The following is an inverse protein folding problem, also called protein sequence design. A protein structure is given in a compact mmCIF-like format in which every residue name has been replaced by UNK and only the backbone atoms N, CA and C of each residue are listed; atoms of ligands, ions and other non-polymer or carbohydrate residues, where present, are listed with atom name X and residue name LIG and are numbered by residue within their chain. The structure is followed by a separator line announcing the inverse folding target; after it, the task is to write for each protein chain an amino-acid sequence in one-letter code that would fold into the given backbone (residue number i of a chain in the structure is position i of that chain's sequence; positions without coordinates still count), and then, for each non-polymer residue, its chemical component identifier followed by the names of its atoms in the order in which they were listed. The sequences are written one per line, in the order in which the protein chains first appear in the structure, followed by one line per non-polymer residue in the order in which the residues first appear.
data_IF_802296606251
#
_entry.id   IF_802296606251
#
_cell.length_a   1.000
_cell.length_b   1.000
_cell.length_c   1.000
_cell.angle_alpha   90.00
_cell.angle_beta   90.00
_cell.angle_gamma   90.00
#
_symmetry.space_group_name_H-M   'P 1'
#
loop_
_entity.id
_entity.type
_entity.pdbx_description
1 polymer ?
#
# COMPACT_ATOMS: atom_id res chain seq x y z
N UNK A 1 -2.70 -8.56 0.69
CA UNK A 1 -3.44 -7.66 1.65
C UNK A 1 -3.69 -7.39 0.36
N UNK A 2 -5.37 -6.43 0.51
CA UNK A 2 -5.72 -5.99 -0.38
C UNK A 2 -6.78 -4.78 0.50
N UNK A 3 -6.31 -3.15 -0.29
CA UNK A 3 -7.41 -2.01 0.00
C UNK A 3 -7.87 -1.20 -0.77
N UNK A 4 -8.69 -0.46 -0.71
CA UNK A 4 -9.67 0.29 -1.64
C UNK A 4 -9.80 2.02 -1.19
N UNK A 5 -9.05 2.36 -1.96
CA UNK A 5 -9.55 4.39 -1.64
C UNK A 5 -9.90 5.36 -3.19
N UNK A 6 -10.15 6.61 -2.74
CA UNK A 6 -10.46 7.47 -4.14
C UNK A 6 -9.66 8.34 -3.67
N UNK A 7 -9.08 9.07 -4.98
CA UNK A 7 -8.25 10.09 -4.14
C UNK A 7 -8.87 11.43 -4.64
N UNK A 8 -8.54 12.80 -3.81
CA UNK A 8 -9.37 14.13 -3.87
C UNK A 8 -8.35 14.74 -4.98
N UNK A 9 -8.75 15.81 -5.82
CA UNK A 9 -7.81 16.57 -6.00
C UNK A 9 -7.11 17.02 -5.59
N UNK A 10 -5.92 17.33 -6.29
CA UNK A 10 -4.54 18.06 -5.29
C UNK A 10 -4.32 19.50 -6.25
N UNK A 11 -4.23 20.33 -5.94
CA UNK A 11 -4.18 21.55 -6.82
C UNK A 11 -3.36 21.60 -7.63
N UNK A 12 -3.07 22.43 -8.52
CA UNK A 12 -1.77 22.80 -9.44
C UNK A 12 -1.01 21.48 -10.08
N UNK A 13 -1.89 20.46 -10.02
CA UNK A 13 -0.95 18.91 -10.64
C UNK A 13 -1.22 18.42 -11.96
N UNK A 14 -2.16 18.97 -12.15
CA UNK A 14 -2.60 18.80 -13.53
C UNK A 14 -3.77 19.79 -14.11
N UNK A 15 -3.25 20.77 -14.81
CA UNK A 15 -4.71 22.15 -15.05
C UNK A 15 -5.49 21.64 -16.32
N UNK A 16 -6.55 21.91 -16.39
CA UNK A 16 -7.81 21.23 -17.43
C UNK A 16 -8.02 19.98 -17.26
N UNK A 17 -7.00 19.17 -17.24
CA UNK A 17 -7.50 17.47 -16.99
C UNK A 17 -7.06 16.56 -15.65
N UNK A 18 -7.25 16.77 -14.62
CA UNK A 18 -7.04 16.34 -13.33
C UNK A 18 -6.50 14.91 -13.26
N UNK A 19 -5.34 14.51 -12.80
CA UNK A 19 -4.90 13.25 -12.49
C UNK A 19 -4.13 12.77 -11.47
N UNK A 20 -4.17 12.06 -10.74
CA UNK A 20 -3.78 10.76 -9.37
C UNK A 20 -2.35 10.95 -9.33
N UNK A 21 -1.51 12.01 -8.66
CA UNK A 21 -0.05 11.78 -8.93
C UNK A 21 0.68 10.58 -8.68
N UNK A 22 1.40 9.96 -9.97
CA UNK A 22 2.36 8.88 -9.23
C UNK A 22 2.81 8.93 -7.84
N UNK A 23 3.33 9.62 -7.26
CA UNK A 23 3.15 9.92 -5.91
C UNK A 23 2.86 9.65 -5.18
N UNK A 24 1.31 10.54 -5.07
CA UNK A 24 0.37 9.90 -4.36
C UNK A 24 -0.17 8.41 -4.41
N UNK A 25 -0.04 7.85 -5.48
CA UNK A 25 -0.52 5.99 -5.54
C UNK A 25 1.06 5.44 -4.36
N UNK A 26 2.24 6.37 -4.24
CA UNK A 26 3.26 5.70 -3.94
C UNK A 26 3.01 5.93 -2.32
N UNK A 27 2.58 7.00 -2.02
CA UNK A 27 1.94 7.28 -0.58
C UNK A 27 1.33 6.48 -0.53
N UNK A 28 -0.04 6.17 -0.98
CA UNK A 28 -0.69 4.87 0.03
C UNK A 28 0.16 3.60 -0.10
N UNK A 29 0.77 3.22 -0.78
CA UNK A 29 1.55 1.72 -0.61
C UNK A 29 2.85 2.11 0.95
N UNK A 30 3.20 2.96 1.01
CA UNK A 30 4.04 3.59 2.21
C UNK A 30 2.94 3.40 2.96
N UNK A 31 1.75 3.66 3.43
CA UNK A 31 0.61 3.94 4.36
C UNK A 31 0.58 2.18 4.55
N UNK A 32 0.18 1.87 3.43
CA UNK A 32 0.00 0.25 3.57
C UNK A 32 0.99 -0.77 4.12
N UNK A 33 2.48 -0.56 3.92
CA UNK A 33 3.23 -0.87 4.07
C UNK A 33 4.64 -0.58 5.05
N UNK A 34 4.23 -0.52 6.62
CA UNK A 34 5.17 -0.10 7.96
C UNK A 34 6.29 -0.43 7.27
N UNK A 35 7.58 0.06 7.40
CA UNK A 35 8.88 -0.75 6.70
C UNK A 35 9.05 -0.59 5.66
N UNK A 36 8.28 0.12 4.68
CA UNK A 36 8.81 0.23 3.57
C UNK A 36 10.60 1.40 3.65
N UNK A 37 11.07 0.54 2.94
CA UNK A 37 12.50 1.02 2.63
C UNK A 37 13.03 1.77 1.48
N UNK A 38 12.67 1.05 0.00
CA UNK A 38 12.53 1.74 -1.19
C UNK A 38 11.62 0.96 -2.31
N UNK A 39 11.45 1.34 -3.17
CA UNK A 39 11.26 0.86 -4.41
C UNK A 39 12.06 0.52 -5.02
N UNK A 40 11.93 -1.15 -5.32
CA UNK A 40 13.26 -1.35 -6.14
C UNK A 40 12.66 -1.14 -8.02
N UNK A 41 11.32 -1.18 -8.29
CA UNK A 41 10.90 -0.54 -9.66
C UNK A 41 9.19 -0.20 -9.37
N UNK A 42 8.84 0.18 -10.23
CA UNK A 42 7.63 1.31 -10.09
C UNK A 42 7.44 2.02 -11.52
N UNK A 43 6.28 1.16 -12.16
CA UNK A 43 5.51 1.37 -13.64
C UNK A 43 4.19 2.04 -13.25
N UNK A 44 3.83 3.40 -13.98
CA UNK A 44 3.04 4.08 -13.92
C UNK A 44 2.21 3.32 -15.71
N UNK A 45 0.89 2.90 -15.55
CA UNK A 45 0.56 2.01 -16.96
C UNK A 45 -1.03 2.98 -17.47
N UNK A 46 -1.28 3.31 -16.36
CA UNK A 46 -2.83 3.73 -16.82
C UNK A 46 -2.74 5.16 -15.63
N UNK A 47 -3.72 6.35 -16.31
CA UNK A 47 -3.92 7.54 -15.43
C UNK A 47 -5.27 7.32 -14.76
N UNK A 48 -5.34 7.48 -13.58
CA UNK A 48 -6.29 7.70 -12.30
C UNK A 48 -7.02 8.78 -12.31
N UNK A 49 -8.19 9.40 -12.06
CA UNK A 49 -8.63 10.33 -12.15
C UNK A 49 -9.19 10.77 -10.37
N UNK A 50 -9.40 12.21 -9.80
CA UNK A 50 -9.79 12.08 -8.74
C UNK A 50 -11.27 11.52 -8.46
N UNK A 51 -11.66 11.24 -7.49
CA UNK A 51 -13.00 10.03 -7.28
C UNK A 51 -13.08 8.74 -7.89
N UNK A 52 -11.93 8.27 -8.47
CA UNK A 52 -12.31 7.52 -8.84
C UNK A 52 -11.74 6.11 -7.97
N UNK A 53 -12.46 5.13 -7.67
CA UNK A 53 -12.26 3.86 -6.77
C UNK A 53 -10.59 3.26 -7.38
N UNK A 54 -9.30 2.97 -6.94
CA UNK A 54 -8.62 2.54 -6.95
C UNK A 54 -8.51 1.34 -5.74
N UNK A 55 -8.06 0.27 -6.03
CA UNK A 55 -7.19 -0.89 -5.56
C UNK A 55 -6.02 -1.12 -5.46
N UNK A 56 -5.56 -1.31 -4.08
CA UNK A 56 -3.95 -1.19 -3.58
C UNK A 56 -4.46 -3.13 -3.62
N UNK A 57 -3.57 -3.88 -4.05
CA UNK A 57 -3.03 -5.42 -3.72
C UNK A 57 -1.90 -4.98 -3.26
N UNK A 58 -1.35 -5.70 -2.27
CA UNK A 58 0.21 -6.24 -1.78
C UNK A 58 0.36 -7.74 -2.02
N UNK A 59 1.48 -8.33 -2.31
CA UNK A 59 1.55 -9.90 -2.43
C UNK A 59 3.00 -9.63 -2.04
N UNK A 60 3.40 -10.36 -0.55
CA UNK A 60 4.85 -10.85 -0.20
C UNK A 60 5.74 -11.54 -0.93
N UNK A 61 6.75 -11.12 -0.74
CA UNK A 61 8.16 -12.34 -1.73
C UNK A 61 9.05 -11.85 -1.23
N UNK A 62 9.69 -12.55 0.19
CA UNK A 62 10.61 -12.44 1.16
C UNK A 62 10.53 -11.37 1.65
N UNK A 63 11.67 -10.27 1.44
CA UNK A 63 12.15 -9.49 1.57
C UNK A 63 11.73 -7.84 0.86
N UNK A 64 11.17 -8.26 -0.46
CA UNK A 64 10.26 -8.17 -1.50
C UNK A 64 8.72 -7.75 -0.95
N UNK A 65 8.08 -6.73 -1.32
CA UNK A 65 6.46 -6.92 -1.60
C UNK A 65 5.85 -6.32 -3.04
N UNK A 66 5.82 -7.55 -3.77
CA UNK A 66 4.97 -6.95 -5.07
C UNK A 66 3.72 -6.18 -4.49
N UNK A 67 3.34 -4.90 -5.46
CA UNK A 67 2.44 -3.98 -5.31
C UNK A 67 1.62 -3.81 -6.45
N UNK A 68 0.20 -3.56 -6.69
CA UNK A 68 -0.44 -3.74 -8.00
C UNK A 68 -1.61 -2.53 -7.50
N UNK A 69 -1.28 -1.41 -8.10
CA UNK A 69 -3.06 -0.49 -7.86
C UNK A 69 -4.05 -0.43 -9.45
N UNK A 70 -5.24 -0.77 -8.86
CA UNK A 70 -6.04 -1.00 -10.04
C UNK A 70 -7.12 -0.03 -9.58
N UNK A 71 -7.35 0.57 -10.94
CA UNK A 71 -8.34 1.64 -11.22
C UNK A 71 -9.54 1.08 -12.09
N UNK A 72 -10.71 2.19 -12.22
CA UNK A 72 -11.60 1.55 -12.96
C UNK A 72 -10.76 1.34 -14.50
N UNK A 73 -10.24 1.57 -15.40
CA UNK A 73 -9.72 1.78 -16.47
C UNK A 73 -8.84 0.18 -16.07
N UNK A 74 -8.29 0.12 -15.59
CA UNK A 74 -7.02 -1.29 -15.42
C UNK A 74 -6.07 -0.62 -14.62
N UNK A 75 -4.50 -1.27 -14.48
CA UNK A 75 -3.56 -1.24 -13.74
C UNK A 75 -3.24 0.61 -13.74
N UNK A 76 -3.16 0.79 -12.69
CA UNK A 76 -2.74 2.33 -12.46
C UNK A 76 -1.49 2.37 -12.74
N UNK A 77 -0.99 1.69 -11.36
CA UNK A 77 0.78 1.09 -11.06
C UNK A 77 1.32 0.10 -10.72
N UNK A 78 2.06 -1.01 -10.84
CA UNK A 78 2.51 -1.77 -10.24
C UNK A 78 4.00 -1.73 -10.27
N UNK A 79 4.46 -2.53 -9.06
CA UNK A 79 5.89 -2.47 -8.57
C UNK A 79 6.28 -3.02 -8.07
N UNK A 80 7.62 -3.41 -7.46
CA UNK A 80 7.97 -3.87 -6.05
C UNK A 80 8.41 -3.08 -5.29
N UNK A 81 8.31 -3.24 -4.03
CA UNK A 81 9.08 -2.22 -2.74
C UNK A 81 9.43 -3.50 -1.98
N UNK A 82 10.80 -2.69 -1.38
CA UNK A 82 11.54 -3.50 -0.06
C UNK A 82 10.86 -2.75 0.85
N UNK A 83 10.87 -3.85 1.85
CA UNK A 83 10.58 -3.90 3.06
C UNK A 83 11.53 -4.00 4.40
N UNK A 84 11.70 -3.19 5.29
CA UNK A 84 12.92 -3.93 5.98
C UNK A 84 12.16 -5.00 6.82
N UNK A 85 12.31 -6.35 7.83
CA UNK A 85 11.94 -6.86 8.19
C UNK A 85 11.80 -6.63 9.42
N UNK A 86 10.88 -6.55 10.21
CA UNK A 86 10.62 -6.15 11.22
C UNK A 86 11.44 -6.42 12.05
N UNK A 87 12.69 -5.86 12.57
CA UNK A 87 13.77 -6.30 13.32
C UNK A 87 13.39 -6.24 14.39
N UNK A 88 13.60 -7.84 15.04
CA UNK A 88 13.81 -8.97 16.26
C UNK A 88 15.53 -7.62 16.05
N UNK A 89 15.89 -6.93 16.54
CA UNK A 89 16.93 -6.25 17.05
C UNK A 89 18.02 -7.49 17.27
N UNK A 90 18.90 -7.92 16.39
CA UNK A 90 20.02 -8.99 17.16
C UNK A 90 20.39 -7.72 17.75
N UNK A 91 19.90 -7.38 19.32
CA UNK A 91 21.07 -7.18 20.65
C UNK A 91 21.50 -8.83 20.71
N UNK A 92 23.04 -8.75 20.26
CA UNK A 92 23.95 -10.04 20.89
C UNK A 92 23.75 -9.98 22.20
N UNK A 93 23.34 -9.41 23.00
CA UNK A 93 23.29 -9.52 24.36
C UNK A 93 22.22 -9.82 25.35
N UNK A 94 20.42 -10.37 24.38
CA UNK A 94 18.97 -10.66 24.51
C UNK A 94 18.95 -11.98 23.71
N UNK A 95 19.05 -13.09 24.68
CA UNK A 95 18.57 -14.41 23.66
C UNK A 95 17.22 -14.13 23.55
N UNK A 96 17.49 -15.35 22.18
CA UNK A 96 16.20 -15.21 21.55
C UNK A 96 14.66 -15.65 22.33
N UNK A 97 13.87 -14.68 22.04
CA UNK A 97 12.29 -14.97 22.16
C UNK A 97 11.78 -15.47 20.47
N UNK A 98 11.17 -16.49 20.74
CA UNK A 98 9.95 -16.96 19.89
C UNK A 98 8.84 -16.22 19.69
N UNK A 99 8.40 -15.24 18.58
CA UNK A 99 7.46 -15.05 18.91
C UNK A 99 6.97 -13.53 17.79
N UNK A 100 8.36 -13.39 17.22
CA UNK A 100 7.82 -12.40 15.81
C UNK A 100 7.72 -12.31 14.69
N UNK A 101 6.52 -13.39 14.33
CA UNK A 101 5.97 -12.92 13.40
C UNK A 101 5.66 -11.72 13.24
N UNK A 102 6.06 -11.59 11.75
CA UNK A 102 5.25 -10.32 11.25
C UNK A 102 4.24 -9.74 11.20
N UNK A 103 3.38 -8.93 11.92
CA UNK A 103 2.25 -8.35 12.29
C UNK A 103 1.29 -7.98 11.33
N UNK A 104 1.42 -8.91 10.19
CA UNK A 104 0.53 -8.37 9.07
C UNK A 104 -0.76 -9.15 9.03
N UNK A 105 -1.26 -8.50 10.59
CA UNK A 105 -2.48 -8.89 10.93
C UNK A 105 -3.53 -9.36 9.67
N UNK A 106 -3.80 -10.85 9.72
CA UNK A 106 -4.89 -11.58 8.59
C UNK A 106 -5.86 -11.80 9.93
N UNK A 107 -6.72 -11.07 9.59
CA UNK A 107 -8.23 -11.57 9.91
C UNK A 107 -9.20 -11.94 8.60
N UNK A 108 -9.38 -13.03 8.46
CA UNK A 108 -10.14 -13.35 7.09
C UNK A 108 -11.75 -13.56 7.64
N UNK A 109 -12.18 -12.47 6.85
CA UNK A 109 -13.65 -12.34 7.19
C UNK A 109 -14.16 -11.11 8.02
N UNK A 110 -13.83 -9.81 8.32
CA UNK A 110 -14.19 -8.50 8.80
C UNK A 110 -15.67 -8.04 8.12
N UNK A 111 -16.81 -8.68 8.53
CA UNK A 111 -18.09 -7.20 7.97
C UNK A 111 -18.12 -6.58 8.18
N UNK A 112 -18.62 -5.30 7.42
CA UNK A 112 -18.73 -4.22 7.89
C UNK A 112 -20.13 -3.75 8.76
N UNK A 113 -19.56 -3.45 9.99
CA UNK A 113 -20.51 -3.24 10.93
C UNK A 113 -20.66 -1.49 10.55
N UNK A 114 -22.30 -1.08 10.63
CA UNK A 114 -22.70 -0.47 10.35
C UNK A 114 -22.89 0.64 11.17
N UNK A 115 -22.73 1.77 11.79
CA UNK A 115 -22.50 2.29 13.41
C UNK A 115 -24.03 2.83 13.84
N UNK A 116 -24.22 1.66 14.97
CA UNK A 116 -25.36 2.10 15.81
C UNK A 116 -25.92 3.51 15.85
N UNK A 117 -27.09 3.94 15.94
CA UNK A 117 -27.13 5.10 16.01
C UNK A 117 -27.67 5.20 17.66
N UNK A 118 -27.35 6.38 18.24
CA UNK A 118 -28.06 6.60 19.95
C UNK A 118 -29.09 7.44 20.42
#
# INVERSE_FOLDING_TARGET
MTTERAFVEVPGHFDGDPLVPGAALLAWVQEALPGLVGVRRVRFTAPLRPGEPARLTLTPRGDDVEFVVEGPHGVCAWGVAQVQAGGCGRDPRRGHRPGCGLGLGVEPGGALRAPAQR
#
